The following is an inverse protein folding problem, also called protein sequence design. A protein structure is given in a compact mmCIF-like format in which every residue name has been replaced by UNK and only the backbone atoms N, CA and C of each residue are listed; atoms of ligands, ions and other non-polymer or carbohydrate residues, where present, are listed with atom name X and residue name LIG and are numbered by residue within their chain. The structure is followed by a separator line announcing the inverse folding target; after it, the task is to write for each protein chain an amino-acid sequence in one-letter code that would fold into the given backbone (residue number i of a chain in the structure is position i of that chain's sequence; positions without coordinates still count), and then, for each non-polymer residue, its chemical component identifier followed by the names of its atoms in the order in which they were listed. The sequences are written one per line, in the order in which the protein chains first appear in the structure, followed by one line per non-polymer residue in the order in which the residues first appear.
data_IF_420221396167
#
_entry.id   IF_420221396167
#
_cell.length_a   1.000
_cell.length_b   1.000
_cell.length_c   1.000
_cell.angle_alpha   90.00
_cell.angle_beta   90.00
_cell.angle_gamma   90.00
#
_symmetry.space_group_name_H-M   'P 1'
#
loop_
_entity.id
_entity.type
_entity.pdbx_description
1 polymer ?
#
# COMPACT_ATOMS: atom_id res chain seq x y z
N UNK A 1 -0.98 -24.70 8.80
CA UNK A 1 -1.46 -23.33 8.90
C UNK A 1 -1.49 -22.38 7.47
N UNK A 2 -2.38 -21.58 7.04
CA UNK A 2 -2.28 -20.89 5.91
C UNK A 2 -1.01 -19.67 6.09
N UNK A 3 0.01 -19.26 5.21
CA UNK A 3 0.72 -18.92 4.82
C UNK A 3 1.11 -17.39 5.11
N UNK A 4 1.36 -16.68 5.58
CA UNK A 4 1.19 -15.21 6.11
C UNK A 4 1.42 -14.24 4.96
N UNK A 5 0.09 -13.83 4.28
CA UNK A 5 0.38 -12.99 3.37
C UNK A 5 1.50 -12.29 3.45
N UNK A 6 2.36 -12.08 2.10
CA UNK A 6 3.28 -10.70 1.68
C UNK A 6 2.78 -9.26 2.16
N UNK A 7 3.50 -9.01 2.97
CA UNK A 7 3.06 -7.50 3.00
C UNK A 7 3.11 -6.65 1.99
N UNK A 8 4.22 -6.77 1.37
CA UNK A 8 4.36 -5.72 0.08
C UNK A 8 2.88 -5.99 -0.57
N UNK A 9 2.20 -6.93 -0.92
CA UNK A 9 0.88 -7.07 -1.62
C UNK A 9 -0.05 -6.06 -1.02
N UNK A 10 -0.02 -5.61 0.56
CA UNK A 10 -0.97 -4.71 0.74
C UNK A 10 -0.70 -2.90 0.13
N UNK A 11 0.75 -2.86 0.23
CA UNK A 11 1.14 -1.76 -0.74
C UNK A 11 0.49 -1.79 -2.16
N UNK A 12 0.54 -2.65 -2.83
CA UNK A 12 -0.40 -2.97 -4.23
C UNK A 12 -2.30 -2.81 -3.83
N UNK A 13 -2.51 -2.97 -2.53
CA UNK A 13 -4.22 -3.26 -2.51
C UNK A 13 -4.06 -1.66 -2.33
N UNK A 14 -3.59 -0.98 -1.51
CA UNK A 14 -3.49 0.77 -0.87
C UNK A 14 -4.00 1.38 -2.55
N UNK A 15 -2.70 1.10 -3.63
CA UNK A 15 -2.68 1.91 -4.89
C UNK A 15 -3.39 1.53 -5.76
N UNK A 16 -4.15 -0.02 -5.65
CA UNK A 16 -5.19 -0.33 -6.87
C UNK A 16 -6.35 0.24 -6.32
N UNK A 17 -6.93 0.86 -4.74
CA UNK A 17 -7.91 1.06 -4.27
C UNK A 17 -8.25 2.47 -4.29
N UNK A 18 -6.55 3.34 -4.49
CA UNK A 18 -6.08 4.68 -4.65
C UNK A 18 -6.66 4.63 -6.37
N UNK A 19 -5.86 4.31 -7.11
CA UNK A 19 -6.60 3.90 -8.18
C UNK A 19 -8.14 3.83 -8.64
N UNK A 20 -8.48 2.89 -8.44
CA UNK A 20 -9.93 2.89 -8.52
C UNK A 20 -10.68 4.18 -8.03
N UNK A 21 -10.36 5.06 -6.56
CA UNK A 21 -11.13 6.23 -6.52
C UNK A 21 -10.95 7.47 -7.47
N UNK A 22 -9.56 7.44 -7.61
CA UNK A 22 -9.30 8.52 -9.05
C UNK A 22 -10.29 8.51 -10.01
N UNK A 23 -9.94 7.04 -10.28
CA UNK A 23 -10.87 6.72 -12.15
C UNK A 23 -12.36 7.20 -11.49
N UNK A 24 -12.78 6.90 -10.41
CA UNK A 24 -14.27 7.13 -10.15
C UNK A 24 -14.68 8.76 -10.11
N UNK A 25 -13.70 9.33 -9.56
CA UNK A 25 -13.78 10.84 -9.31
C UNK A 25 -13.08 11.91 -10.27
N UNK A 26 -12.47 11.02 -11.51
CA UNK A 26 -11.86 12.13 -12.36
C UNK A 26 -12.74 12.91 -13.07
N UNK A 27 -12.04 14.30 -13.06
CA UNK A 27 -13.10 15.06 -13.65
C UNK A 27 -14.47 15.89 -13.17
N UNK A 28 -15.04 14.94 -12.19
CA UNK A 28 -15.98 15.32 -11.17
C UNK A 28 -15.56 16.83 -10.00
N UNK A 29 -16.43 17.59 -10.57
CA UNK A 29 -16.82 18.39 -9.05
C UNK A 29 -17.21 17.51 -7.96
N UNK A 30 -17.46 18.60 -6.88
CA UNK A 30 -17.78 18.02 -5.44
C UNK A 30 -19.46 18.14 -5.60
N UNK A 31 -20.03 18.78 -6.23
CA UNK A 31 -21.79 19.08 -6.75
C UNK A 31 -22.07 17.73 -7.50
N UNK A 32 -21.37 17.40 -8.22
CA UNK A 32 -21.59 15.89 -9.00
C UNK A 32 -21.58 14.88 -8.24
N UNK A 33 -20.36 14.39 -7.60
CA UNK A 33 -19.52 13.84 -6.36
C UNK A 33 -21.44 13.39 -5.74
N UNK A 34 -21.75 14.70 -4.91
CA UNK A 34 -22.98 14.76 -3.87
C UNK A 34 -24.33 14.23 -4.73
N UNK A 35 -23.75 13.75 -5.91
CA UNK A 35 -25.17 13.93 -6.64
C UNK A 35 -25.27 12.04 -6.71
N UNK A 36 -24.33 11.50 -7.14
CA UNK A 36 -23.75 10.18 -7.37
C UNK A 36 -23.90 9.25 -6.29
N UNK A 37 -24.87 8.47 -5.76
CA UNK A 37 -24.98 7.77 -4.52
C UNK A 37 -23.69 6.80 -4.88
N UNK A 38 -23.51 6.02 -6.35
CA UNK A 38 -22.97 5.00 -6.77
C UNK A 38 -21.17 5.22 -6.60
N UNK A 39 -20.84 6.72 -6.87
CA UNK A 39 -19.42 6.97 -7.04
C UNK A 39 -19.58 7.00 -5.18
N UNK A 40 -20.26 7.34 -4.50
CA UNK A 40 -20.02 7.59 -3.31
C UNK A 40 -19.47 6.37 -2.50
N UNK A 41 -20.41 5.07 -3.07
CA UNK A 41 -20.31 4.04 -2.02
C UNK A 41 -19.17 3.37 -2.69
N UNK A 42 -18.92 3.59 -3.98
CA UNK A 42 -17.91 2.64 -4.28
C UNK A 42 -16.37 3.38 -3.93
N UNK A 43 -16.49 4.73 -3.59
CA UNK A 43 -14.72 5.66 -3.27
C UNK A 43 -15.06 5.21 -1.51
N UNK A 44 -16.56 5.41 -0.73
CA UNK A 44 -16.59 5.04 0.37
C UNK A 44 -15.36 3.45 0.74
N UNK A 45 -16.36 1.97 -0.29
CA UNK A 45 -15.46 1.16 0.02
C UNK A 45 -14.06 0.76 -0.01
N UNK A 46 -13.80 2.05 -1.13
CA UNK A 46 -12.56 1.71 -1.21
C UNK A 46 -11.01 2.20 -0.01
N UNK A 47 -12.01 3.37 0.48
CA UNK A 47 -11.07 4.29 1.57
C UNK A 47 -11.09 3.04 2.70
N UNK A 48 -11.91 1.97 2.90
CA UNK A 48 -12.40 0.87 3.57
C UNK A 48 -10.69 0.29 3.11
N UNK A 49 -10.96 -0.08 2.23
CA UNK A 49 -9.71 -1.52 1.89
C UNK A 49 -8.49 -0.87 2.25
N UNK A 50 -8.63 0.75 1.95
CA UNK A 50 -7.17 1.40 1.76
C UNK A 50 -6.70 1.12 3.50
N UNK A 51 -7.46 1.51 4.65
CA UNK A 51 -7.46 1.65 5.73
C UNK A 51 -7.39 -0.44 6.27
N UNK A 52 -8.00 -0.86 5.74
CA UNK A 52 -7.34 -2.31 6.33
C UNK A 52 -6.14 -2.82 5.82
N UNK A 53 -5.89 -2.80 4.32
CA UNK A 53 -4.97 -3.02 4.29
C UNK A 53 -3.71 -2.51 4.62
N UNK A 54 -3.58 -0.70 5.26
CA UNK A 54 -2.53 0.03 5.98
C UNK A 54 -2.31 -0.79 7.32
N UNK A 55 -3.60 -1.16 8.13
CA UNK A 55 -3.41 -2.00 9.53
C UNK A 55 -2.89 -3.13 9.15
N UNK A 56 -2.98 -4.11 8.02
CA UNK A 56 -2.00 -5.10 7.92
C UNK A 56 -0.81 -5.00 7.41
N UNK A 57 -0.16 -4.07 7.20
CA UNK A 57 1.22 -3.76 7.18
C UNK A 57 1.62 -3.61 8.27
N UNK A 58 2.94 -4.66 8.55
CA UNK A 58 3.66 -4.88 10.15
C UNK A 58 4.16 -3.90 10.92
N UNK A 59 4.14 -3.18 12.21
CA UNK A 59 4.55 -2.45 12.92
C UNK A 59 6.02 -1.80 12.53
N UNK A 60 6.80 -2.46 12.51
CA UNK A 60 8.43 -2.36 12.25
C UNK A 60 8.36 -1.70 10.56
N UNK A 61 7.38 -1.94 9.92
CA UNK A 61 7.60 -0.99 8.48
C UNK A 61 6.77 -0.06 9.01
N UNK A 62 5.69 -0.05 9.57
CA UNK A 62 5.24 1.83 9.89
C UNK A 62 6.40 2.41 10.42
N UNK A 63 7.00 1.91 11.98
CA UNK A 63 8.16 2.83 12.40
C UNK A 63 9.30 3.15 11.77
N UNK A 64 9.75 2.23 10.73
CA UNK A 64 11.02 3.04 9.64
C UNK A 64 10.34 4.23 8.91
N UNK A 65 8.87 4.40 8.36
CA UNK A 65 8.20 5.66 7.93
C UNK A 65 7.46 6.62 8.58
N UNK A 66 7.64 7.11 10.10
CA UNK A 66 6.66 7.80 10.72
C UNK A 66 6.37 8.93 10.13
N UNK A 67 6.73 9.66 8.92
CA UNK A 67 5.83 10.86 8.19
C UNK A 67 4.66 10.30 7.72
N UNK A 68 4.45 9.15 7.33
CA UNK A 68 2.78 8.74 6.98
C UNK A 68 1.84 8.63 8.38
N UNK A 69 0.85 9.10 8.46
CA UNK A 69 -0.07 9.00 9.52
C UNK A 69 -0.97 8.20 9.19
N UNK A 70 -0.34 6.59 9.85
CA UNK A 70 -0.54 5.35 9.57
C UNK A 70 -1.96 5.39 10.96
N UNK A 71 -1.74 6.32 12.08
CA UNK A 71 -3.18 6.02 12.67
C UNK A 71 -4.23 6.63 12.00
N UNK A 72 -4.20 7.98 11.44
CA UNK A 72 -5.33 8.31 10.45
C UNK A 72 -6.34 7.44 9.41
N UNK A 73 -4.98 6.75 8.57
CA UNK A 73 -4.76 5.80 7.45
C UNK A 73 -6.05 4.46 8.25
N UNK A 74 -5.33 3.85 9.01
CA UNK A 74 -5.89 2.80 9.73
C UNK A 74 -7.74 3.08 10.42
N UNK A 75 -7.82 4.54 11.20
CA UNK A 75 -8.92 5.26 11.33
C UNK A 75 -10.21 5.21 10.73
N UNK A 76 -9.18 5.28 9.34
CA UNK A 76 -10.52 5.73 8.15
C UNK A 76 -12.07 5.60 8.53
N UNK A 77 -11.99 3.98 8.55
CA UNK A 77 -13.76 3.40 8.81
C UNK A 77 -14.32 4.56 9.68
N UNK A 78 -13.65 5.13 10.89
CA UNK A 78 -14.08 5.53 12.01
C UNK A 78 -14.29 6.95 11.89
N UNK A 79 -13.28 7.59 11.07
CA UNK A 79 -13.48 8.86 10.56
C UNK A 79 -14.29 9.28 9.67
N UNK A 80 -15.02 8.11 8.98
CA UNK A 80 -16.36 8.30 7.64
C UNK A 80 -17.31 8.18 8.05
N UNK A 81 -17.66 6.96 9.76
CA UNK A 81 -18.43 7.02 10.23
C UNK A 81 -19.20 8.07 11.56
N UNK A 82 -18.47 9.40 11.44
CA UNK A 82 -18.83 9.83 12.35
C UNK A 82 -20.06 11.07 12.40
N UNK A 83 -20.73 10.53 13.42
CA UNK A 83 -21.88 11.21 14.14
C UNK A 83 -23.22 10.85 13.58
N UNK A 84 -23.46 9.56 14.27
CA UNK A 84 -24.86 8.77 14.38
C UNK A 84 -25.84 8.46 13.16
N UNK A 85 -25.51 9.12 11.38
CA UNK A 85 -26.67 9.04 10.80
C UNK A 85 -25.90 9.08 9.29
N UNK A 86 -24.34 8.72 9.10
CA UNK A 86 -24.40 8.45 7.60
C UNK A 86 -22.79 9.20 7.51
N UNK A 87 -21.86 8.86 6.34
CA UNK A 87 -21.02 9.14 5.94
C UNK A 87 -21.14 10.71 5.36
N UNK A 88 -20.16 11.18 6.18
CA UNK A 88 -19.74 12.66 5.65
C UNK A 88 -19.68 12.89 4.60
N UNK A 89 -20.02 13.33 3.48
CA UNK A 89 -19.43 13.56 2.11
C UNK A 89 -19.14 14.91 1.81
N UNK A 90 -18.83 15.82 2.82
CA UNK A 90 -17.33 16.61 2.83
C UNK A 90 -16.36 16.84 2.81
N UNK A 91 -16.27 15.35 4.21
CA UNK A 91 -14.96 14.79 4.47
C UNK A 91 -14.68 14.03 3.87
N UNK A 92 -15.09 13.42 2.71
CA UNK A 92 -14.48 12.26 1.93
C UNK A 92 -14.08 12.86 0.62
N UNK A 93 -15.26 13.81 0.62
CA UNK A 93 -14.52 14.89 -1.02
C UNK A 93 -12.70 15.52 -0.90
N UNK A 94 -12.60 16.19 0.73
CA UNK A 94 -11.81 16.42 1.23
C UNK A 94 -10.48 15.60 1.28
N UNK A 95 -10.92 14.33 2.02
CA UNK A 95 -9.57 13.11 1.66
C UNK A 95 -9.63 12.72 0.02
N UNK A 96 -10.31 12.94 -0.68
CA UNK A 96 -9.74 12.12 -1.95
C UNK A 96 -9.34 13.36 -2.62
N UNK A 97 -9.08 14.70 -2.55
CA UNK A 97 -8.55 15.48 -3.80
C UNK A 97 -7.35 16.48 -2.51
N UNK A 98 -7.37 15.90 -1.34
CA UNK A 98 -6.04 17.15 -0.55
C UNK A 98 -5.27 15.14 0.19
N UNK A 99 -5.96 14.39 0.74
CA UNK A 99 -5.31 13.27 2.06
C UNK A 99 -4.45 12.30 0.53
N UNK A 100 -5.23 12.22 -0.28
CA UNK A 100 -5.12 10.83 -0.93
C UNK A 100 -3.44 10.84 -1.73
N UNK A 101 -3.63 11.95 -2.45
CA UNK A 101 -2.36 12.40 -3.34
C UNK A 101 -1.21 12.32 -2.41
N UNK A 102 -1.17 12.66 -1.74
CA UNK A 102 -0.24 12.75 -0.64
C UNK A 102 0.41 11.04 0.18
N UNK A 103 -0.94 10.69 0.36
CA UNK A 103 -0.57 9.39 0.86
C UNK A 103 -0.08 7.93 -0.49
N UNK A 104 -0.67 8.27 -1.66
CA UNK A 104 -0.41 7.94 -2.56
C UNK A 104 1.55 7.61 -3.12
N UNK A 105 1.11 8.76 -3.14
CA UNK A 105 3.20 8.71 -3.00
C UNK A 105 4.08 8.89 -2.15
N UNK A 106 3.84 8.86 -0.90
CA UNK A 106 4.36 7.91 0.51
C UNK A 106 4.26 6.68 0.19
N UNK A 107 3.16 6.03 -0.26
CA UNK A 107 3.19 4.64 -0.56
C UNK A 107 4.15 4.14 -1.57
N UNK A 108 3.70 4.62 -3.00
CA UNK A 108 4.85 4.52 -3.88
C UNK A 108 6.20 4.39 -3.10
N UNK A 109 6.69 5.51 -3.05
CA UNK A 109 8.06 5.57 -2.53
C UNK A 109 8.50 4.14 -1.23
N UNK A 110 7.85 3.96 -0.87
CA UNK A 110 7.77 3.15 0.80
C UNK A 110 7.97 1.36 -0.07
N UNK A 111 7.01 1.32 -1.03
CA UNK A 111 6.77 0.17 -1.89
C UNK A 111 7.90 -0.33 -2.44
N UNK A 112 8.68 0.57 -3.66
CA UNK A 112 10.02 0.60 -3.78
C UNK A 112 11.24 0.46 -3.34
N UNK A 113 11.17 1.20 -1.86
CA UNK A 113 12.50 1.25 -1.20
C UNK A 113 11.95 -0.35 -0.36
N UNK A 114 11.02 -1.05 0.31
CA UNK A 114 11.08 -2.29 0.79
C UNK A 114 10.99 -3.25 -0.15
N UNK A 115 11.15 -3.00 -1.49
CA UNK A 115 11.01 -4.02 -2.26
C UNK A 115 12.84 -4.06 -2.82
N UNK A 116 13.13 -2.83 -3.02
CA UNK A 116 14.84 -2.94 -2.81
C UNK A 116 15.90 -3.25 -1.70
N UNK A 117 15.41 -3.15 -0.49
CA UNK A 117 16.09 -3.94 0.65
C UNK A 117 15.64 -4.97 0.75
N UNK A 118 14.70 -5.79 0.37
CA UNK A 118 14.34 -7.47 0.19
C UNK A 118 15.33 -7.92 -0.71
N UNK A 119 15.29 -7.15 -1.97
CA UNK A 119 16.08 -7.95 -2.98
C UNK A 119 17.61 -7.77 -2.32
N UNK A 120 18.46 -6.57 -2.01
CA UNK A 120 19.87 -6.90 -1.11
C UNK A 120 19.68 -7.72 -0.13
N UNK A 121 18.93 -7.63 0.63
CA UNK A 121 19.32 -8.29 1.85
C UNK A 121 19.03 -10.17 1.61
N UNK A 122 17.75 -10.56 0.57
CA UNK A 122 18.33 -12.16 0.35
C UNK A 122 19.67 -12.23 -0.80
N UNK A 123 20.55 -11.36 -1.44
CA UNK A 123 21.11 -11.11 -2.59
C UNK A 123 22.32 -11.10 -1.45
N UNK A 124 22.45 -10.31 -0.11
CA UNK A 124 23.20 -10.68 0.88
C UNK A 124 23.66 -12.10 1.63
N UNK A 125 22.35 -12.57 1.64
CA UNK A 125 22.18 -14.07 2.65
C UNK A 125 22.92 -15.32 0.98
N UNK A 126 22.80 -15.08 0.14
CA UNK A 126 22.91 -15.52 -1.32
C UNK A 126 24.43 -15.67 -0.73
N UNK A 127 25.12 -14.65 -0.63
CA UNK A 127 26.63 -14.63 -0.93
C UNK A 127 27.47 -15.28 0.55
N UNK A 128 26.89 -15.07 1.24
CA UNK A 128 27.36 -15.62 2.78
C UNK A 128 26.90 -17.14 2.52
N UNK A 129 25.83 -17.49 2.40
CA UNK A 129 25.75 -19.05 1.62
C UNK A 129 26.58 -19.69 0.89
N UNK A 130 26.91 -19.00 -0.17
CA UNK A 130 27.77 -19.32 -0.90
C UNK A 130 29.03 -19.36 -0.62
N UNK A 131 29.80 -18.61 0.24
CA UNK A 131 30.98 -18.70 0.67
C UNK A 131 31.12 -19.80 1.90
N UNK A 132 30.40 -19.64 2.69
CA UNK A 132 30.02 -20.73 3.23
C UNK A 132 29.80 -22.45 2.87
N UNK A 133 29.83 -22.33 1.70
CA UNK A 133 29.93 -23.81 0.66
C UNK A 133 31.38 -23.89 -0.12
N UNK A 134 31.91 -23.09 -0.17
CA UNK A 134 33.25 -22.91 -1.36
C UNK A 134 32.96 -22.40 -2.20
N UNK A 135 31.82 -21.75 -2.73
CA UNK A 135 31.02 -21.67 -4.12
C UNK A 135 31.86 -20.60 -4.86
N UNK A 136 32.03 -20.83 -6.10
CA UNK A 136 32.13 -19.75 -6.76
C UNK A 136 31.90 -18.31 -7.14
N UNK A 137 32.24 -17.38 -7.65
CA UNK A 137 31.57 -16.20 -7.42
C UNK A 137 30.28 -16.23 -9.17
N UNK A 138 30.73 -16.84 -10.08
CA UNK A 138 30.42 -17.43 -10.98
C UNK A 138 29.02 -18.26 -10.81
N UNK A 139 29.23 -19.42 -9.73
CA UNK A 139 28.15 -20.16 -9.28
C UNK A 139 26.99 -19.22 -8.37
N UNK A 140 27.13 -18.22 -8.16
CA UNK A 140 26.57 -17.57 -7.48
C UNK A 140 25.47 -16.68 -8.57
N UNK A 141 26.36 -15.90 -9.31
CA UNK A 141 25.74 -15.30 -10.32
C UNK A 141 24.71 -16.49 -11.31
N UNK A 142 25.44 -17.62 -11.87
CA UNK A 142 24.31 -18.61 -12.43
C UNK A 142 22.96 -18.83 -11.50
N UNK A 143 23.40 -18.91 -10.39
CA UNK A 143 21.66 -19.15 -9.35
C UNK A 143 20.66 -18.05 -9.04
N UNK A 144 21.31 -16.72 -9.42
CA UNK A 144 20.95 -15.52 -9.56
C UNK A 144 19.92 -15.40 -10.58
N UNK A 145 20.71 -15.62 -11.42
CA UNK A 145 19.95 -15.27 -12.86
C UNK A 145 18.87 -16.57 -13.33
N UNK A 146 19.06 -17.85 -12.39
CA UNK A 146 17.77 -18.90 -12.67
C UNK A 146 16.76 -18.47 -11.69
N UNK A 147 17.11 -17.42 -10.65
CA UNK A 147 16.20 -17.38 -9.52
C UNK A 147 15.08 -15.46 -10.27
N UNK A 148 15.88 -15.07 -10.95
CA UNK A 148 15.28 -13.88 -11.95
C UNK A 148 14.39 -14.42 -12.93
N UNK A 149 14.38 -16.03 -13.14
CA UNK A 149 13.56 -16.14 -14.50
C UNK A 149 12.61 -16.95 -14.55
N UNK A 150 12.30 -17.30 -12.86
CA UNK A 150 11.52 -17.95 -12.26
C UNK A 150 9.95 -16.89 -12.04
N UNK A 151 10.02 -15.78 -11.35
CA UNK A 151 9.02 -14.35 -10.82
C UNK A 151 8.66 -14.14 -12.43
#
# INVERSE_FOLDING_TARGET
MPKKRDYNLFFMDILEAIGSIKEYTHGMSYKEFIQDKRTRDAVVRNLEIIGEAAKNIPEYVKENYPEVNWKAITGMRDKLIHEYFGVSNPIVWETIIGDIPVFEAQIKEISQTEKSTEIKDTLKSLRQKAETLGLTEEDVEKEIKAHRRKK
#
